data_IF_047774245533
#
_entry.id   IF_047774245533
#
_cell.length_a   1.000
_cell.length_b   1.000
_cell.length_c   1.000
_cell.angle_alpha   90.00
_cell.angle_beta   90.00
_cell.angle_gamma   90.00
#
_symmetry.space_group_name_H-M   'P 1'
#
loop_
_entity.id
_entity.type
_entity.pdbx_description
1 polymer ?
#
# COMPACT_ATOMS: atom_id res chain seq x y z
N UNK A 1 52.71 -43.13 14.04
CA UNK A 1 51.59 -41.97 14.57
C UNK A 1 51.75 -40.94 13.30
N UNK A 2 50.54 -40.64 12.87
CA UNK A 2 50.06 -39.18 12.29
C UNK A 2 50.80 -39.49 10.65
N UNK A 3 50.05 -39.58 9.52
CA UNK A 3 49.78 -39.26 8.48
C UNK A 3 48.21 -39.46 7.70
N UNK A 4 47.06 -38.86 8.25
CA UNK A 4 45.51 -39.48 7.67
C UNK A 4 44.28 -38.04 8.28
N UNK A 5 44.61 -37.04 8.07
CA UNK A 5 43.87 -36.03 9.00
C UNK A 5 44.45 -35.31 8.15
N UNK A 6 44.41 -34.24 7.01
CA UNK A 6 44.08 -33.05 6.33
C UNK A 6 43.34 -33.49 5.01
N UNK A 7 42.73 -32.61 4.57
CA UNK A 7 41.73 -32.40 3.54
C UNK A 7 40.59 -33.05 3.09
N UNK A 8 39.60 -32.85 4.38
CA UNK A 8 38.46 -32.62 3.99
C UNK A 8 37.44 -31.73 4.94
N UNK A 9 37.98 -30.41 4.74
CA UNK A 9 37.32 -29.59 5.05
C UNK A 9 36.88 -28.22 4.40
N UNK A 10 37.82 -28.54 2.91
CA UNK A 10 37.31 -27.13 1.79
C UNK A 10 36.29 -27.08 1.20
N UNK A 11 35.15 -27.87 1.01
CA UNK A 11 33.77 -28.09 1.18
C UNK A 11 32.49 -27.37 1.63
N UNK A 12 32.61 -26.56 2.40
CA UNK A 12 31.58 -26.17 3.60
C UNK A 12 31.26 -24.62 3.53
N UNK A 13 31.61 -23.71 2.40
CA UNK A 13 31.65 -22.53 2.42
C UNK A 13 30.72 -21.89 1.52
N UNK A 14 30.04 -22.75 0.60
CA UNK A 14 29.63 -21.98 -0.40
C UNK A 14 27.84 -22.05 -0.10
N UNK A 15 27.03 -22.77 0.87
CA UNK A 15 25.63 -22.70 0.82
C UNK A 15 24.84 -21.46 1.58
N UNK A 16 25.48 -21.01 2.61
CA UNK A 16 24.84 -20.30 2.92
C UNK A 16 24.40 -18.33 2.98
N UNK A 17 24.71 -18.21 1.99
CA UNK A 17 24.16 -16.69 1.27
C UNK A 17 22.92 -16.57 0.71
N UNK A 18 22.12 -18.07 0.24
CA UNK A 18 20.73 -17.93 -0.69
C UNK A 18 19.75 -17.38 0.58
N UNK A 19 20.22 -17.65 1.77
CA UNK A 19 18.37 -17.82 2.51
C UNK A 19 18.78 -16.26 3.39
N UNK A 20 19.40 -15.38 2.80
CA UNK A 20 19.19 -13.84 3.72
C UNK A 20 18.17 -13.21 2.35
N UNK A 21 18.97 -13.59 1.56
CA UNK A 21 17.89 -12.70 0.02
C UNK A 21 16.57 -13.23 -0.23
N UNK A 22 15.40 -14.42 0.97
CA UNK A 22 14.79 -14.70 0.94
C UNK A 22 13.85 -14.66 1.62
N UNK A 23 13.96 -13.87 2.91
CA UNK A 23 13.06 -13.52 4.23
C UNK A 23 12.90 -12.04 4.02
N UNK A 24 13.48 -11.73 3.17
CA UNK A 24 13.05 -9.84 2.92
C UNK A 24 11.88 -9.00 2.55
N UNK A 25 11.71 -9.81 1.20
CA UNK A 25 10.66 -9.87 0.40
C UNK A 25 8.72 -9.82 1.10
N UNK A 26 9.01 -10.09 2.58
CA UNK A 26 7.58 -10.70 2.68
C UNK A 26 7.13 -9.20 3.42
N UNK A 27 7.90 -8.13 4.04
CA UNK A 27 7.64 -6.78 4.05
C UNK A 27 7.48 -5.76 3.28
N UNK A 28 8.12 -5.80 1.92
CA UNK A 28 8.18 -5.32 0.67
C UNK A 28 6.48 -4.93 0.20
N UNK A 29 5.64 -6.00 0.03
CA UNK A 29 4.04 -6.45 -0.08
C UNK A 29 2.87 -5.99 0.73
N UNK A 30 3.81 -5.11 1.90
CA UNK A 30 2.38 -4.74 3.35
C UNK A 30 2.66 -3.14 2.32
N UNK A 31 1.12 -2.80 2.34
CA UNK A 31 0.40 -1.17 1.55
C UNK A 31 0.90 -0.46 3.39
N UNK A 32 0.93 -1.05 4.05
CA UNK A 32 1.06 -0.41 5.59
C UNK A 32 1.91 0.38 5.90
N UNK A 33 1.85 1.58 6.68
CA UNK A 33 2.90 2.23 7.07
C UNK A 33 2.98 2.68 8.56
N UNK A 34 3.16 2.01 9.11
CA UNK A 34 3.32 1.94 10.64
C UNK A 34 2.91 3.31 11.70
N UNK A 35 3.74 3.96 11.04
CA UNK A 35 3.58 5.80 11.70
C UNK A 35 1.73 6.18 11.65
N UNK A 36 1.61 5.51 10.33
CA UNK A 36 0.08 6.56 9.99
C UNK A 36 -0.99 5.66 10.70
N UNK A 37 -0.90 4.14 10.98
CA UNK A 37 -1.86 3.47 12.15
C UNK A 37 -1.75 3.84 13.32
N UNK A 38 -0.59 4.40 13.82
CA UNK A 38 -0.22 4.33 15.10
C UNK A 38 -1.08 5.56 15.43
N UNK A 39 -0.61 6.63 14.44
CA UNK A 39 -1.13 8.05 14.63
C UNK A 39 -2.74 8.18 14.52
N UNK A 40 -3.11 7.42 14.06
CA UNK A 40 -4.98 7.13 14.10
C UNK A 40 -5.74 7.59 15.37
N UNK A 41 -4.81 6.86 16.31
CA UNK A 41 -5.48 6.58 17.67
C UNK A 41 -5.37 8.07 18.15
N UNK A 42 -4.58 8.92 18.13
CA UNK A 42 -4.57 10.37 18.36
C UNK A 42 -5.76 11.00 17.74
N UNK A 43 -5.62 10.80 16.04
CA UNK A 43 -6.68 11.56 15.53
C UNK A 43 -8.07 11.08 15.83
N UNK A 44 -8.03 9.71 16.04
CA UNK A 44 -9.39 9.10 16.90
C UNK A 44 -9.63 10.26 18.28
N UNK A 45 -9.47 10.19 18.73
CA UNK A 45 -9.64 10.50 20.26
C UNK A 45 -9.97 12.59 19.91
N UNK A 46 -9.35 12.87 18.83
CA UNK A 46 -9.74 14.31 17.69
C UNK A 46 -11.47 14.87 17.20
N UNK A 47 -11.30 13.97 16.41
CA UNK A 47 -12.35 13.95 15.40
C UNK A 47 -13.77 12.93 16.75
N UNK A 48 -13.48 12.28 16.93
CA UNK A 48 -14.45 11.03 17.47
C UNK A 48 -15.14 11.95 19.34
N UNK A 49 -14.23 12.27 19.50
CA UNK A 49 -14.45 12.44 21.10
C UNK A 49 -14.30 14.11 21.53
N UNK A 50 -13.15 14.93 21.18
CA UNK A 50 -12.96 16.31 21.38
C UNK A 50 -13.46 17.36 20.66
N UNK A 51 -13.74 16.94 19.50
CA UNK A 51 -14.49 17.90 18.16
C UNK A 51 -15.82 17.87 18.16
N UNK A 52 -16.49 16.53 18.41
CA UNK A 52 -18.07 16.70 18.60
C UNK A 52 -19.06 17.26 19.89
N UNK A 53 -17.96 17.24 21.16
CA UNK A 53 -17.96 17.77 22.26
C UNK A 53 -17.40 19.47 22.25
N UNK A 54 -16.73 19.88 21.28
CA UNK A 54 -16.27 21.16 21.12
C UNK A 54 -15.33 22.02 22.51
N UNK A 55 -14.94 20.42 22.78
CA UNK A 55 -14.16 20.34 24.13
C UNK A 55 -12.51 20.84 23.98
N UNK A 56 -12.81 22.17 24.12
CA UNK A 56 -11.31 22.90 23.53
C UNK A 56 -9.92 22.03 24.23
N UNK A 57 -10.17 22.05 25.38
CA UNK A 57 -9.27 21.77 26.50
C UNK A 57 -8.75 20.50 26.30
N UNK A 58 -9.68 19.75 25.44
CA UNK A 58 -9.21 18.36 25.36
C UNK A 58 -8.32 18.52 24.40
N UNK A 59 -8.97 19.19 23.30
CA UNK A 59 -8.17 19.25 21.64
C UNK A 59 -6.80 20.32 22.06
N UNK A 60 -6.36 21.21 22.73
CA UNK A 60 -5.64 21.36 23.82
C UNK A 60 -4.54 20.42 24.05
N UNK A 61 -4.97 19.58 24.60
CA UNK A 61 -4.09 18.82 25.43
C UNK A 61 -3.59 17.46 24.52
N UNK A 62 -4.14 17.37 23.13
CA UNK A 62 -3.85 16.22 22.18
C UNK A 62 -2.66 16.90 21.30
N UNK A 63 -2.54 18.29 21.57
CA UNK A 63 -0.94 18.86 20.85
C UNK A 63 0.47 18.19 21.12
N UNK A 64 1.00 17.67 22.22
CA UNK A 64 2.06 17.00 22.14
C UNK A 64 1.80 15.55 21.78
N UNK A 65 0.82 14.65 21.38
CA UNK A 65 0.36 13.61 21.03
C UNK A 65 0.60 13.91 19.11
N UNK A 66 -0.37 14.81 18.93
CA UNK A 66 -0.19 15.26 17.32
C UNK A 66 1.00 15.78 16.79
N UNK A 67 1.99 16.72 17.52
CA UNK A 67 3.43 16.94 17.15
C UNK A 67 3.94 15.21 17.00
N UNK A 68 4.40 15.13 17.86
CA UNK A 68 5.13 13.62 17.66
C UNK A 68 4.28 12.92 16.78
N UNK A 69 3.23 12.14 16.73
CA UNK A 69 2.69 11.46 15.75
C UNK A 69 3.01 12.35 14.03
N UNK A 70 3.16 13.46 14.16
CA UNK A 70 3.46 14.04 13.19
C UNK A 70 5.10 14.32 12.52
N UNK A 71 5.85 14.57 13.60
CA UNK A 71 6.98 13.70 13.49
C UNK A 71 7.42 12.91 12.90
N UNK A 72 7.36 11.68 13.65
CA UNK A 72 6.90 10.37 13.05
C UNK A 72 6.46 10.01 11.75
N UNK A 73 6.11 11.10 10.88
CA UNK A 73 5.01 10.90 9.88
C UNK A 73 6.45 11.42 8.91
N UNK A 74 6.76 12.66 9.18
CA UNK A 74 7.98 12.77 8.40
C UNK A 74 8.93 11.84 8.49
N UNK A 75 9.48 11.18 8.96
CA UNK A 75 10.44 9.86 9.03
C UNK A 75 9.76 8.69 8.61
N UNK A 76 8.87 8.90 7.82
CA UNK A 76 8.56 7.38 7.91
C UNK A 76 8.78 7.05 6.68
N UNK A 77 8.90 5.82 6.60
CA UNK A 77 9.54 5.09 4.92
C UNK A 77 8.25 4.70 4.08
N UNK A 78 8.03 4.61 2.92
CA UNK A 78 7.47 4.34 2.07
C UNK A 78 7.69 3.37 1.94
N UNK A 79 6.56 2.07 2.13
CA UNK A 79 7.05 0.71 1.57
C UNK A 79 7.43 0.35 0.06
N UNK A 80 8.27 -0.15 -0.66
CA UNK A 80 8.57 -0.56 -2.02
C UNK A 80 7.15 -0.58 -2.69
N UNK A 81 6.04 -1.50 -2.41
CA UNK A 81 4.55 -1.42 -3.10
C UNK A 81 3.63 -0.38 -3.37
N UNK A 82 4.55 0.77 -2.45
CA UNK A 82 4.17 2.02 -2.90
C UNK A 82 4.85 3.22 -3.13
N UNK A 83 6.22 2.72 -3.74
CA UNK A 83 6.67 3.34 -4.25
C UNK A 83 6.29 4.25 -5.55
N UNK A 84 5.02 4.10 -6.47
CA UNK A 84 4.43 4.37 -7.55
C UNK A 84 3.61 5.42 -6.71
N UNK A 85 3.92 5.79 -5.42
CA UNK A 85 2.54 6.84 -4.75
C UNK A 85 3.90 7.92 -4.05
N UNK A 86 4.56 7.72 -4.29
CA UNK A 86 5.57 8.91 -3.66
C UNK A 86 5.40 10.14 -4.14
N UNK A 87 5.35 10.69 -5.23
CA UNK A 87 4.94 11.87 -5.78
C UNK A 87 3.24 12.52 -4.91
N UNK A 88 2.34 11.55 -4.99
CA UNK A 88 1.33 11.85 -4.11
C UNK A 88 1.50 11.66 -2.32
N UNK A 89 2.35 11.13 -2.29
CA UNK A 89 2.16 10.96 -0.74
C UNK A 89 2.94 11.89 -0.38
N UNK A 90 4.31 12.47 -0.74
CA UNK A 90 5.10 13.74 -0.76
C UNK A 90 4.10 15.06 -0.33
N UNK A 91 3.40 15.14 -1.87
CA UNK A 91 2.20 15.99 -1.74
C UNK A 91 1.32 16.18 -0.37
N UNK A 92 0.47 15.10 -0.54
CA UNK A 92 -0.57 14.80 0.47
C UNK A 92 -0.10 15.21 2.40
N UNK A 93 1.61 14.45 2.41
CA UNK A 93 2.55 14.86 3.43
C UNK A 93 2.11 16.41 3.52
N UNK A 94 3.09 17.14 2.53
CA UNK A 94 3.10 18.73 3.21
C UNK A 94 2.01 19.49 3.00
N UNK A 95 0.79 18.88 2.41
CA UNK A 95 -0.86 19.58 2.72
C UNK A 95 -1.38 19.07 4.32
N UNK A 96 -0.65 18.34 4.95
CA UNK A 96 -1.19 17.51 5.61
C UNK A 96 0.15 18.48 6.94
N UNK A 97 1.31 18.94 6.58
CA UNK A 97 1.91 19.59 7.67
C UNK A 97 1.57 21.26 7.69
N UNK A 98 0.48 21.41 6.80
CA UNK A 98 0.25 23.26 6.45
C UNK A 98 -1.00 22.80 7.79
N UNK A 99 -1.92 21.81 7.93
CA UNK A 99 -3.12 21.65 8.69
C UNK A 99 -3.07 21.57 9.94
N UNK A 100 -1.64 21.08 10.66
CA UNK A 100 -1.03 20.90 11.58
C UNK A 100 -0.59 22.15 12.42
N UNK A 101 0.31 22.77 11.29
CA UNK A 101 0.48 24.58 11.72
C UNK A 101 -0.60 25.15 11.88
N UNK A 102 -1.76 25.12 11.14
CA UNK A 102 -3.02 26.01 11.12
C UNK A 102 -3.47 25.63 12.51
N UNK A 103 -3.51 24.30 13.07
CA UNK A 103 -4.12 23.82 14.15
C UNK A 103 -3.36 24.13 15.40
N UNK A 104 -1.45 24.37 15.23
CA UNK A 104 -1.00 24.75 16.48
C UNK A 104 -1.27 26.47 16.73
N UNK A 105 -1.20 27.34 15.46
CA UNK A 105 -1.74 28.34 15.39
C UNK A 105 -2.66 28.71 16.32
N UNK A 106 -4.15 27.76 15.55
CA UNK A 106 -5.96 28.27 15.87
C UNK A 106 -5.44 28.00 17.64
N UNK A 107 -4.82 26.95 18.09
CA UNK A 107 -5.05 26.58 19.52
C UNK A 107 -4.52 28.15 20.74
N UNK A 108 -3.34 28.54 19.99
CA UNK A 108 -3.24 30.21 20.88
C UNK A 108 -3.73 30.99 20.59
N UNK A 109 -4.93 31.07 19.33
CA UNK A 109 -5.68 32.07 19.80
C UNK A 109 -6.61 31.79 20.70
N UNK A 110 -7.68 33.23 20.60
CA UNK A 110 -9.00 33.39 21.48
C UNK A 110 -10.39 32.62 20.92
N UNK A 111 -9.62 32.42 19.31
CA UNK A 111 -11.06 32.27 18.31
C UNK A 111 -11.27 30.55 18.70
N UNK A 112 -12.42 30.28 19.22
CA UNK A 112 -12.56 29.02 19.35
C UNK A 112 -13.39 28.57 18.43
N UNK A 113 -13.88 28.94 17.31
CA UNK A 113 -14.47 28.67 16.03
C UNK A 113 -13.73 28.42 15.24
N UNK A 114 -12.66 29.13 14.87
CA UNK A 114 -11.36 29.23 13.85
C UNK A 114 -10.68 27.77 14.30
N UNK A 115 -10.43 27.45 15.64
CA UNK A 115 -9.72 26.28 16.17
C UNK A 115 -10.14 24.98 16.04
N UNK A 116 -11.84 25.15 16.24
CA UNK A 116 -12.67 23.62 15.67
C UNK A 116 -12.47 23.67 14.30
N UNK A 117 -12.64 24.56 13.55
CA UNK A 117 -12.49 24.27 12.36
C UNK A 117 -10.84 23.95 11.88
N UNK A 118 -9.83 24.38 12.68
CA UNK A 118 -8.48 23.57 12.40
C UNK A 118 -8.66 22.71 12.60
N UNK A 119 -8.91 21.41 13.28
CA UNK A 119 -9.24 20.56 13.93
C UNK A 119 -10.06 19.44 13.17
N UNK A 120 -11.31 20.25 12.34
CA UNK A 120 -11.71 19.05 11.48
C UNK A 120 -10.77 19.32 10.10
N UNK A 121 -10.32 20.74 9.70
CA UNK A 121 -9.47 20.15 8.81
C UNK A 121 -7.98 19.27 8.89
N UNK A 122 -7.42 19.21 9.95
CA UNK A 122 -6.69 18.55 10.86
C UNK A 122 -6.67 16.87 10.21
N UNK A 123 -8.18 16.81 10.52
CA UNK A 123 -8.56 15.29 10.87
C UNK A 123 -9.18 15.05 8.69
N UNK A 124 -9.17 15.86 8.31
CA UNK A 124 -9.94 15.95 6.83
C UNK A 124 -8.68 15.66 5.87
N UNK A 125 -7.51 16.42 6.39
CA UNK A 125 -6.48 16.27 5.83
C UNK A 125 -5.09 14.79 6.03
N UNK A 126 -5.59 14.28 7.32
CA UNK A 126 -5.24 13.03 7.79
C UNK A 126 -5.79 11.74 6.85
N UNK A 127 -7.11 11.69 6.97
CA UNK A 127 -7.87 11.09 6.25
C UNK A 127 -7.48 10.80 4.16
N UNK A 128 -6.97 12.37 3.84
CA UNK A 128 -6.21 12.59 2.83
C UNK A 128 -5.24 11.34 2.54
N UNK A 129 -4.26 11.75 3.84
CA UNK A 129 -3.20 11.15 3.47
C UNK A 129 -3.17 9.68 3.61
N UNK A 130 -4.22 8.57 4.68
CA UNK A 130 -4.85 7.29 4.20
C UNK A 130 -5.29 7.02 3.43
N UNK A 131 -6.01 7.83 2.65
CA UNK A 131 -6.15 7.57 1.20
C UNK A 131 -5.41 7.17 0.25
N UNK A 132 -4.17 8.23 -0.05
CA UNK A 132 -3.07 8.42 -1.07
C UNK A 132 -2.11 6.45 -0.68
N UNK A 133 -2.54 6.21 -0.04
CA UNK A 133 -1.41 4.63 0.22
C UNK A 133 -2.46 3.66 0.59
N UNK A 134 -3.61 3.96 0.45
CA UNK A 134 -4.52 2.73 1.16
C UNK A 134 -6.17 2.76 0.09
N UNK A 135 -5.87 1.62 -0.93
CA UNK A 135 -6.58 1.13 -1.86
C UNK A 135 -7.80 1.38 -1.24
N UNK A 136 -9.42 2.29 -2.31
CA UNK A 136 -10.19 1.74 -1.27
C UNK A 136 -11.35 0.73 -0.75
N UNK A 137 -10.84 -0.27 -1.87
CA UNK A 137 -11.42 -1.54 -1.71
C UNK A 137 -10.33 -3.05 -0.98
N UNK A 138 -10.38 -3.65 0.13
CA UNK A 138 -9.43 -4.33 0.27
C UNK A 138 -8.63 -5.60 -0.78
N UNK A 139 -9.87 -5.78 -1.78
CA UNK A 139 -9.58 -7.05 -3.14
C UNK A 139 -8.77 -6.22 -3.71
N UNK A 140 -8.45 -4.80 -4.11
CA UNK A 140 -7.72 -3.92 -4.91
C UNK A 140 -6.19 -4.37 -4.19
N UNK A 141 -6.44 -4.27 -2.92
CA UNK A 141 -4.71 -4.41 -2.58
C UNK A 141 -4.49 -5.71 -2.12
N UNK A 142 -5.50 -6.49 -2.08
CA UNK A 142 -5.00 -7.81 -1.73
C UNK A 142 -4.48 -8.16 -3.77
N UNK A 143 -5.35 -7.73 -4.38
CA UNK A 143 -4.58 -8.68 -5.56
C UNK A 143 -3.34 -7.95 -6.15
N UNK A 144 -3.21 -6.60 -5.72
CA UNK A 144 -1.94 -6.03 -5.96
C UNK A 144 -0.57 -6.60 -5.39
N UNK A 145 -0.48 -7.05 -3.67
CA UNK A 145 0.49 -7.78 -3.46
C UNK A 145 0.86 -8.88 -4.17
N UNK A 146 -0.24 -9.67 -4.50
CA UNK A 146 0.49 -10.87 -5.63
C UNK A 146 1.06 -10.86 -6.95
N UNK A 147 0.62 -9.60 -7.52
CA UNK A 147 1.01 -8.80 -8.42
C UNK A 147 2.34 -8.28 -8.31
N UNK A 148 2.38 -7.46 -7.70
CA UNK A 148 3.61 -6.93 -7.40
C UNK A 148 4.97 -8.04 -6.99
N UNK A 149 4.98 -9.08 -6.71
CA UNK A 149 5.45 -10.11 -6.60
C UNK A 149 6.17 -10.55 -8.04
N UNK A 150 5.02 -10.62 -8.71
CA UNK A 150 4.64 -11.44 -9.76
C UNK A 150 5.67 -10.27 -10.86
N UNK A 151 5.14 -9.34 -10.50
CA UNK A 151 5.44 -8.14 -11.89
C UNK A 151 7.08 -7.59 -11.29
N UNK A 152 7.51 -7.28 -10.28
CA UNK A 152 8.73 -6.74 -10.16
C UNK A 152 9.79 -7.81 -9.45
N UNK A 153 9.52 -8.70 -9.12
CA UNK A 153 10.41 -10.21 -9.11
C UNK A 153 10.19 -11.26 -9.84
N UNK A 154 8.56 -11.80 -10.51
CA UNK A 154 9.26 -13.48 -10.39
C UNK A 154 9.41 -13.38 -12.01
N UNK A 155 8.64 -12.22 -12.81
CA UNK A 155 8.85 -12.00 -14.50
C UNK A 155 10.36 -11.34 -14.72
N UNK A 156 10.73 -10.59 -14.21
CA UNK A 156 11.89 -10.17 -14.51
C UNK A 156 12.71 -11.02 -14.16
N UNK A 157 13.09 -12.06 -13.21
CA UNK A 157 13.93 -13.13 -12.69
C UNK A 157 12.98 -14.70 -14.10
N UNK A 158 12.31 -14.28 -14.22
CA UNK A 158 11.70 -15.44 -15.32
C UNK A 158 11.82 -16.68 -14.42
N UNK A 159 11.08 -16.57 -12.87
CA UNK A 159 11.09 -17.62 -12.11
C UNK A 159 9.48 -18.51 -12.65
N UNK A 160 9.50 -19.10 -13.62
CA UNK A 160 8.35 -19.58 -14.40
C UNK A 160 7.46 -20.20 -13.64
N UNK A 161 7.96 -20.96 -12.54
CA UNK A 161 7.10 -22.31 -11.68
C UNK A 161 6.24 -20.92 -10.37
N UNK A 162 7.46 -19.83 -9.91
CA UNK A 162 6.72 -18.75 -9.25
C UNK A 162 5.47 -17.67 -9.85
N UNK A 163 6.30 -17.91 -11.62
CA UNK A 163 4.95 -17.13 -12.46
C UNK A 163 3.50 -17.62 -12.38
N UNK A 164 3.97 -19.09 -12.53
CA UNK A 164 2.66 -20.00 -12.76
C UNK A 164 1.98 -19.69 -11.12
N UNK A 165 2.93 -19.94 -9.89
CA UNK A 165 1.75 -20.07 -8.69
C UNK A 165 1.04 -19.07 -8.45
N UNK A 166 2.14 -17.70 -8.93
CA UNK A 166 1.07 -16.09 -8.56
C UNK A 166 0.07 -15.71 -9.64
N UNK A 167 -0.35 -16.29 -10.72
CA UNK A 167 -1.22 -16.95 -11.71
C UNK A 167 -2.65 -17.01 -10.95
N UNK A 168 -2.31 -18.64 -10.52
CA UNK A 168 -3.49 -19.37 -9.83
C UNK A 168 -3.63 -18.49 -8.86
N UNK A 169 -2.91 -17.82 -7.63
CA UNK A 169 -2.89 -16.60 -6.37
C UNK A 169 -4.27 -15.80 -7.00
N UNK A 170 -3.19 -15.19 -8.23
CA UNK A 170 -4.06 -13.87 -8.83
C UNK A 170 -5.62 -14.48 -9.45
N UNK A 171 -6.03 -15.77 -10.17
CA UNK A 171 -7.04 -15.88 -10.35
C UNK A 171 -7.93 -16.51 -9.11
N UNK A 172 -7.48 -16.67 -7.75
CA UNK A 172 -8.39 -16.83 -6.87
C UNK A 172 -9.13 -15.27 -6.09
N UNK A 173 -7.70 -14.40 -6.27
CA UNK A 173 -8.18 -13.28 -5.62
C UNK A 173 -9.21 -12.09 -6.44
N UNK A 174 -9.03 -12.35 -8.05
CA UNK A 174 -9.97 -11.95 -8.57
C UNK A 174 -11.15 -12.24 -8.65
N UNK A 175 -11.63 -13.80 -8.22
CA UNK A 175 -12.93 -14.43 -8.11
C UNK A 175 -13.75 -13.22 -6.78
N UNK A 176 -12.95 -12.61 -5.59
CA UNK A 176 -13.20 -11.95 -4.29
C UNK A 176 -13.49 -10.51 -5.17
N UNK A 177 -12.75 -10.09 -6.34
CA UNK A 177 -12.89 -9.13 -6.46
C UNK A 177 -14.14 -8.73 -7.49
N UNK A 178 -14.30 -9.83 -8.27
CA UNK A 178 -15.61 -9.93 -8.61
C UNK A 178 -16.87 -10.03 -7.70
N UNK A 179 -16.87 -10.30 -6.80
CA UNK A 179 -17.85 -10.15 -5.79
C UNK A 179 -17.97 -8.92 -5.67
N UNK A 180 -17.18 -8.18 -5.17
CA UNK A 180 -17.30 -6.61 -4.94
C UNK A 180 -18.48 -6.13 -5.24
N UNK A 181 -18.77 -5.32 -4.69
CA UNK A 181 -20.06 -3.90 -4.74
C UNK A 181 -19.51 -2.61 -4.45
N UNK A 182 -19.11 -1.92 -4.97
CA UNK A 182 -18.92 -0.59 -4.62
C UNK A 182 -19.74 0.15 -3.54
N UNK A 183 -19.24 0.83 -2.75
CA UNK A 183 -20.33 1.60 -1.68
C UNK A 183 -21.18 2.84 -2.09
N UNK A 184 -22.11 3.62 -1.41
CA UNK A 184 -22.59 3.99 -2.21
C UNK A 184 -21.61 5.09 -2.58
N UNK A 185 -20.50 5.91 -1.89
CA UNK A 185 -20.21 7.18 -1.96
C UNK A 185 -19.14 6.90 -3.64
N UNK A 186 -19.04 5.82 -4.02
CA UNK A 186 -19.06 5.62 -5.40
C UNK A 186 -19.38 5.01 -6.22
N UNK A 187 -21.14 5.20 -5.86
CA UNK A 187 -21.77 4.97 -7.18
C UNK A 187 -21.90 5.25 -8.42
N UNK A 188 -21.22 6.68 -8.57
CA UNK A 188 -20.76 7.23 -9.92
C UNK A 188 -19.73 7.09 -10.68
N UNK A 189 -18.89 5.73 -10.18
CA UNK A 189 -17.59 5.04 -10.44
C UNK A 189 -18.13 3.75 -10.90
N UNK A 190 -19.62 3.32 -11.02
CA UNK A 190 -19.75 1.52 -10.99
C UNK A 190 -19.19 1.26 -12.40
N UNK A 191 -19.88 1.96 -13.42
CA UNK A 191 -19.50 1.58 -14.65
C UNK A 191 -17.95 1.51 -15.16
N UNK A 192 -17.64 2.47 -14.62
CA UNK A 192 -15.93 2.46 -14.90
C UNK A 192 -15.20 1.13 -14.05
N UNK A 193 -15.48 1.10 -12.72
CA UNK A 193 -14.99 0.03 -11.75
C UNK A 193 -15.45 -1.53 -12.85
N UNK A 194 -16.76 -1.61 -13.17
CA UNK A 194 -17.03 -2.70 -13.85
C UNK A 194 -16.37 -2.99 -14.86
N UNK A 195 -15.68 -2.01 -15.78
CA UNK A 195 -15.27 -2.24 -16.91
C UNK A 195 -13.71 -2.50 -16.41
N UNK A 196 -13.01 -1.55 -16.17
CA UNK A 196 -11.91 -1.56 -15.69
C UNK A 196 -11.50 -3.25 -15.02
N UNK A 197 -12.43 -3.59 -14.24
CA UNK A 197 -12.60 -4.92 -13.39
C UNK A 197 -12.14 -6.16 -14.71
N UNK A 198 -13.48 -5.76 -15.74
CA UNK A 198 -13.71 -7.19 -16.80
C UNK A 198 -12.26 -6.88 -17.08
N UNK A 199 -11.47 -5.50 -17.50
CA UNK A 199 -10.36 -5.94 -18.27
C UNK A 199 -9.27 -6.31 -17.38
N UNK A 200 -9.09 -6.37 -16.35
CA UNK A 200 -8.29 -6.39 -15.43
C UNK A 200 -8.49 -8.25 -15.56
N UNK A 201 -9.50 -8.77 -15.47
CA UNK A 201 -9.54 -10.53 -15.80
C UNK A 201 -9.57 -10.81 -16.44
N UNK A 202 -10.04 -10.09 -18.34
CA UNK A 202 -9.88 -11.39 -19.35
C UNK A 202 -7.85 -10.86 -19.12
N UNK A 203 -7.28 -9.83 -19.09
CA UNK A 203 -6.22 -10.14 -19.53
C UNK A 203 -5.33 -11.13 -18.22
N UNK A 204 -5.69 -11.53 -17.31
CA UNK A 204 -5.00 -12.08 -16.29
C UNK A 204 -5.26 -13.79 -16.87
N UNK A 205 -6.62 -13.79 -17.46
CA UNK A 205 -7.24 -15.19 -18.47
C UNK A 205 -6.50 -15.73 -19.42
N UNK A 206 -6.06 -14.27 -20.29
CA UNK A 206 -4.91 -14.35 -21.37
C UNK A 206 -3.86 -14.99 -20.74
N UNK A 207 -3.43 -14.22 -19.87
CA UNK A 207 -1.59 -14.58 -19.11
C UNK A 207 -1.84 -16.11 -18.83
N UNK A 208 -3.07 -16.53 -18.37
CA UNK A 208 -3.20 -17.71 -17.83
C UNK A 208 -3.08 -18.80 -19.10
N UNK A 209 -3.54 -18.77 -20.16
CA UNK A 209 -3.75 -19.12 -21.30
C UNK A 209 -2.09 -19.35 -22.29
N UNK A 210 -1.53 -18.60 -21.59
CA UNK A 210 -0.34 -18.14 -22.97
C UNK A 210 0.65 -18.97 -22.11
N UNK A 211 0.45 -19.39 -20.39
CA UNK A 211 1.16 -20.36 -19.99
C UNK A 211 0.99 -21.89 -20.08
N UNK A 212 -0.14 -21.77 -20.19
CA UNK A 212 -0.54 -23.40 -20.61
C UNK A 212 -0.67 -23.67 -21.90
N UNK A 213 -0.35 -22.65 -22.88
CA UNK A 213 0.26 -23.05 -24.58
C UNK A 213 1.63 -23.07 -24.33
N UNK A 214 2.33 -22.69 -23.42
CA UNK A 214 4.05 -22.82 -23.17
C UNK A 214 4.25 -21.81 -24.27
N UNK A 215 3.84 -20.45 -24.58
CA UNK A 215 3.96 -19.81 -25.57
C UNK A 215 5.66 -19.06 -25.38
N UNK A 216 6.33 -19.56 -24.67
CA UNK A 216 7.43 -19.06 -24.30
C UNK A 216 7.78 -17.69 -23.60
N UNK A 217 9.10 -16.69 -23.03
CA UNK A 217 9.54 -16.22 -22.03
C UNK A 217 8.52 -14.92 -22.72
N UNK A 218 9.15 -14.40 -23.77
CA UNK A 218 8.49 -13.35 -24.50
C UNK A 218 7.08 -12.77 -23.99
N UNK A 219 6.54 -14.07 -24.67
CA UNK A 219 4.64 -13.61 -24.37
C UNK A 219 3.83 -13.21 -23.37
N UNK A 220 5.25 -13.92 -22.38
CA UNK A 220 4.38 -14.10 -20.56
C UNK A 220 4.87 -12.78 -20.09
N UNK A 221 6.09 -12.49 -20.65
CA UNK A 221 6.84 -11.10 -19.93
C UNK A 221 5.73 -10.10 -20.42
N UNK A 222 4.97 -10.18 -21.70
CA UNK A 222 4.02 -8.80 -22.31
C UNK A 222 2.79 -9.17 -21.72
N UNK A 223 2.60 -10.63 -21.46
CA UNK A 223 0.87 -10.52 -20.59
C UNK A 223 0.93 -9.76 -19.66
N UNK A 224 2.29 -10.43 -18.62
CA UNK A 224 2.06 -9.79 -16.99
C UNK A 224 2.20 -8.14 -17.41
N UNK A 225 2.76 -7.77 -18.65
CA UNK A 225 2.90 -5.98 -18.28
C UNK A 225 1.55 -5.31 -18.95
N UNK A 226 0.65 -6.77 -20.02
CA UNK A 226 -1.00 -5.83 -19.90
C UNK A 226 -1.69 -5.82 -18.72
N UNK A 227 -1.36 -7.07 -18.20
CA UNK A 227 -2.13 -7.23 -16.74
C UNK A 227 -1.99 -6.04 -15.59
N UNK A 228 -0.65 -6.15 -15.35
CA UNK A 228 0.04 -4.63 -14.67
C UNK A 228 -0.55 -3.42 -14.94
N UNK A 229 -0.81 -3.01 -16.83
CA UNK A 229 -1.64 -1.79 -16.87
C UNK A 229 -3.08 -1.79 -16.55
N UNK A 230 -3.42 -2.50 -16.48
CA UNK A 230 -4.91 -2.92 -16.63
C UNK A 230 -5.35 -2.77 -14.82
N UNK A 231 -4.33 -3.70 -14.07
CA UNK A 231 -4.49 -3.54 -12.74
C UNK A 231 -4.43 -2.05 -12.06
N UNK A 232 -3.77 -0.90 -12.76
CA UNK A 232 -2.99 1.02 -12.59
C UNK A 232 -4.68 1.44 -13.23
N UNK A 233 -5.17 0.58 -14.49
CA UNK A 233 -6.52 1.41 -15.06
C UNK A 233 -7.66 1.26 -13.86
N UNK A 234 -7.66 0.42 -13.23
CA UNK A 234 -8.53 -0.09 -11.97
C UNK A 234 -8.39 0.74 -11.16
N UNK A 235 -7.18 0.77 -10.42
CA UNK A 235 -7.02 1.70 -9.05
C UNK A 235 -7.00 3.42 -9.75
N UNK A 236 -7.28 4.01 -10.50
CA UNK A 236 -6.97 5.44 -11.16
C UNK A 236 -8.99 5.18 -11.59
N UNK A 237 -9.94 4.52 -11.54
CA UNK A 237 -11.28 4.99 -11.27
C UNK A 237 -11.37 5.70 -9.98
N UNK A 238 -10.73 5.51 -8.61
CA UNK A 238 -10.91 5.88 -7.62
C UNK A 238 -10.18 6.80 -6.95
N UNK A 239 -9.16 7.79 -8.16
CA UNK A 239 -8.22 8.76 -8.18
C UNK A 239 -9.67 10.15 -8.92
#
# INVERSE_FOLDING_TARGET
MMKRALYIVALLFVCVGASVARQDRRDETKSEIPELADFHSVIYKLWHTAWPEKDVAMLKSLWPEIERGFTRLLDARLPAILHDKKEAWEKSLAEFAASVKEYQRAMEGSDTEAFLKAAEKLHAQYELLVRTVKPPLQEIDSFHQSLYMLYHHYGPEYDYRRITQSVIELEGKMVSLNQVKLPDRHREKEVRFLNARKDLGESLTNLSNIIAANKGKDAILVAIERMHSNYEALERVFE
#
